data_IF_971868718629
#
_entry.id   IF_971868718629
#
_cell.length_a   1.000
_cell.length_b   1.000
_cell.length_c   1.000
_cell.angle_alpha   90.00
_cell.angle_beta   90.00
_cell.angle_gamma   90.00
#
_symmetry.space_group_name_H-M   'P 1'
#
loop_
_entity.id
_entity.type
_entity.pdbx_description
1 polymer ?
#
# COMPACT_ATOMS: atom_id res chain seq x y z
N UNK A 1 7.99 14.19 7.44
CA UNK A 1 7.53 12.45 7.69
C UNK A 1 6.03 12.34 7.35
N UNK A 2 5.22 13.86 7.26
CA UNK A 2 3.86 13.87 5.95
C UNK A 2 4.26 13.79 4.42
N UNK A 3 5.25 14.52 4.22
CA UNK A 3 5.39 14.29 2.88
C UNK A 3 5.97 13.05 2.19
N UNK A 4 6.60 12.26 2.77
CA UNK A 4 6.80 10.83 2.29
C UNK A 4 5.74 9.67 2.66
N UNK A 5 4.89 10.01 3.54
CA UNK A 5 3.75 9.60 3.60
C UNK A 5 2.25 9.84 2.44
N UNK A 6 2.23 11.00 2.19
CA UNK A 6 1.97 11.33 0.84
C UNK A 6 2.50 10.52 -0.19
N UNK A 7 3.55 10.89 -0.73
CA UNK A 7 4.06 10.11 -1.57
C UNK A 7 3.53 8.68 -1.73
N UNK A 8 4.23 7.55 -0.60
CA UNK A 8 4.47 6.08 -0.52
C UNK A 8 2.81 5.87 -0.89
N UNK A 9 1.71 7.13 -0.55
CA UNK A 9 -0.10 7.16 -0.27
C UNK A 9 -0.41 6.82 -2.14
N UNK A 10 0.28 7.94 -2.34
CA UNK A 10 -0.19 8.39 -3.59
C UNK A 10 0.41 7.05 -5.25
N UNK A 11 1.49 6.62 -4.35
CA UNK A 11 2.27 5.48 -5.35
C UNK A 11 1.08 4.33 -5.12
N UNK A 12 0.85 4.12 -3.92
CA UNK A 12 0.00 2.93 -3.45
C UNK A 12 -1.52 2.93 -4.50
N UNK A 13 -2.27 4.08 -4.26
CA UNK A 13 -3.07 4.56 -5.15
C UNK A 13 -3.42 4.51 -6.32
N UNK A 14 -2.07 5.26 -7.10
CA UNK A 14 -1.63 4.83 -8.79
C UNK A 14 -1.57 3.49 -9.02
N UNK A 15 -0.98 2.54 -8.30
CA UNK A 15 -0.65 1.17 -8.34
C UNK A 15 -1.80 0.67 -8.32
N UNK A 16 -2.49 0.83 -7.28
CA UNK A 16 -4.31 -0.36 -7.39
C UNK A 16 -5.11 0.51 -8.82
N UNK A 17 -4.98 1.82 -9.31
CA UNK A 17 -5.47 2.33 -9.98
C UNK A 17 -5.26 1.51 -11.56
N UNK A 18 -4.24 1.04 -11.84
CA UNK A 18 -3.68 0.49 -12.39
C UNK A 18 -3.67 -0.61 -12.63
N UNK A 19 -3.57 -1.15 -11.93
CA UNK A 19 -4.02 -2.99 -11.71
C UNK A 19 -5.17 -3.41 -10.95
N UNK A 20 -5.97 -2.57 -11.09
CA UNK A 20 -7.38 -2.78 -10.64
C UNK A 20 -8.22 -3.37 -11.90
N UNK A 21 -9.48 -3.99 -11.94
CA UNK A 21 -10.40 -4.44 -12.93
C UNK A 21 -11.58 -3.80 -12.78
N UNK A 22 -11.73 -3.12 -11.86
CA UNK A 22 -13.13 -2.13 -12.05
C UNK A 22 -12.87 -0.95 -12.69
N UNK A 23 -13.06 -0.43 -13.65
CA UNK A 23 -13.53 0.86 -14.16
C UNK A 23 -14.17 1.93 -13.27
N UNK A 24 -14.02 3.51 -13.28
CA UNK A 24 -14.10 4.21 -12.19
C UNK A 24 -14.38 3.91 -10.84
N UNK A 25 -13.25 3.29 -10.87
CA UNK A 25 -13.12 3.22 -8.84
C UNK A 25 -12.60 4.78 -8.71
N UNK A 26 -12.59 5.03 -7.23
CA UNK A 26 -12.35 6.45 -6.88
C UNK A 26 -11.21 5.47 -5.68
N UNK A 27 -10.13 5.28 -5.09
CA UNK A 27 -9.19 5.28 -4.36
C UNK A 27 -9.26 6.51 -3.30
N UNK A 28 -9.01 6.27 -2.08
CA UNK A 28 -8.62 6.71 -1.38
C UNK A 28 -7.42 6.56 -0.47
N UNK A 29 -6.97 7.42 0.36
CA UNK A 29 -5.81 6.52 1.78
C UNK A 29 -6.94 6.08 2.57
N UNK A 30 -8.56 6.25 2.44
CA UNK A 30 -9.10 5.12 3.40
C UNK A 30 -9.67 3.75 2.75
N UNK A 31 -9.14 3.69 1.64
CA UNK A 31 -10.07 2.97 0.77
C UNK A 31 -8.82 1.12 1.54
N UNK A 32 -9.71 0.08 1.88
CA UNK A 32 -9.64 -1.09 1.95
C UNK A 32 -9.09 -2.30 0.46
N UNK A 33 -8.17 -2.17 0.64
CA UNK A 33 -7.77 -3.14 -1.23
C UNK A 33 -7.80 -4.01 -1.30
N UNK A 34 -8.28 -4.88 -0.25
CA UNK A 34 -8.57 -6.68 0.27
C UNK A 34 -9.97 -6.80 0.07
N UNK A 35 -10.96 -6.10 1.10
CA UNK A 35 -12.10 -5.95 1.02
C UNK A 35 -13.17 -5.42 0.09
N UNK A 36 -12.71 -4.33 -0.62
CA UNK A 36 -13.02 -3.83 -1.33
C UNK A 36 -12.75 -4.27 -2.94
N UNK A 37 -11.86 -5.41 -2.59
CA UNK A 37 -11.95 -6.43 -4.02
C UNK A 37 -11.06 -5.64 -5.13
N UNK A 38 -10.36 -4.31 -4.91
CA UNK A 38 -9.38 -3.49 -5.43
C UNK A 38 -8.24 -3.98 -6.58
N UNK A 39 -7.58 -5.19 -5.45
CA UNK A 39 -6.93 -6.20 -5.49
C UNK A 39 -6.64 -7.47 -5.23
N UNK A 40 -6.66 -7.96 -6.16
CA UNK A 40 -6.38 -10.10 -6.03
C UNK A 40 -4.91 -10.15 -5.07
N UNK A 41 -4.74 -11.66 -4.79
CA UNK A 41 -3.53 -11.83 -3.75
C UNK A 41 -2.47 -11.48 -4.35
N UNK A 42 -2.65 -12.21 -5.78
CA UNK A 42 -1.51 -11.65 -6.87
C UNK A 42 -0.70 -10.28 -6.65
N UNK A 43 -2.13 -9.36 -7.44
CA UNK A 43 -1.45 -8.05 -7.34
C UNK A 43 -1.28 -7.04 -6.30
N UNK A 44 -1.40 -7.47 -4.93
CA UNK A 44 -1.25 -7.54 -3.98
C UNK A 44 0.35 -8.14 -3.31
N UNK A 45 0.54 -9.10 -3.12
CA UNK A 45 1.51 -9.27 -3.55
C UNK A 45 2.78 -8.94 -4.05
N UNK A 46 2.50 -8.67 -5.69
CA UNK A 46 3.48 -7.83 -6.48
C UNK A 46 3.49 -6.14 -5.71
N UNK A 47 2.49 -5.57 -5.19
CA UNK A 47 2.70 -4.05 -4.53
C UNK A 47 3.62 -3.96 -3.41
N UNK A 48 3.50 -4.74 -2.68
CA UNK A 48 4.12 -5.24 -1.37
C UNK A 48 5.81 -5.42 -2.08
N UNK A 49 5.66 -6.57 -2.49
CA UNK A 49 7.20 -6.48 -3.26
C UNK A 49 7.99 -5.10 -3.99
N UNK A 50 7.38 -4.59 -4.57
CA UNK A 50 7.34 -3.23 -5.44
C UNK A 50 8.18 -2.21 -4.16
N UNK A 51 6.85 -2.33 -3.46
CA UNK A 51 7.08 -1.17 -1.87
C UNK A 51 8.37 -1.51 -1.66
N UNK A 52 8.68 -3.15 -1.13
CA UNK A 52 10.11 -2.94 -0.42
C UNK A 52 11.04 -2.83 -1.36
N UNK A 53 10.89 -2.94 -2.63
CA UNK A 53 12.07 -2.94 -3.52
C UNK A 53 12.19 -1.58 -3.90
N UNK A 54 11.51 -0.38 -4.18
CA UNK A 54 11.47 0.97 -4.44
C UNK A 54 12.04 1.40 -3.04
N UNK A 55 11.26 1.63 -1.78
CA UNK A 55 11.85 2.11 -0.96
C UNK A 55 12.83 1.37 0.03
N UNK A 56 13.33 -0.01 -0.42
CA UNK A 56 14.72 -0.43 0.25
C UNK A 56 14.29 -0.68 1.78
N UNK A 57 13.02 -1.44 2.05
CA UNK A 57 12.52 -1.57 3.24
C UNK A 57 12.12 -3.17 3.07
N UNK A 58 11.97 -3.57 4.09
CA UNK A 58 11.22 -5.26 4.42
C UNK A 58 9.79 -4.84 4.94
N UNK A 59 9.04 -5.81 5.12
CA UNK A 59 7.58 -5.88 5.67
C UNK A 59 7.60 -7.46 6.13
N UNK A 60 7.65 -7.09 7.40
CA UNK A 60 7.11 -8.56 8.34
C UNK A 60 6.24 -9.64 7.34
N UNK A 61 5.95 -10.71 7.82
CA UNK A 61 4.92 -11.55 7.18
C UNK A 61 4.14 -11.42 8.86
N UNK A 62 4.40 -11.12 9.66
CA UNK A 62 3.39 -10.28 10.65
C UNK A 62 2.91 -8.72 10.93
N UNK A 63 3.75 -8.27 9.91
CA UNK A 63 3.00 -6.87 10.07
C UNK A 63 1.84 -6.71 8.86
N UNK A 64 2.21 -7.53 7.46
CA UNK A 64 1.19 -7.34 7.00
C UNK A 64 0.15 -8.35 7.54
N UNK A 65 -0.35 -9.59 8.69
CA UNK A 65 -1.02 -10.05 9.17
C UNK A 65 -2.07 -9.21 9.42
N UNK A 66 -1.60 -8.17 10.11
CA UNK A 66 -2.77 -7.27 10.70
C UNK A 66 -3.91 -6.43 9.21
N UNK A 67 -5.10 -6.58 9.78
CA UNK A 67 -5.91 -6.26 9.05
C UNK A 67 -5.87 -4.78 8.75
N UNK A 68 -5.36 -3.88 9.30
CA UNK A 68 -4.60 -1.90 9.08
C UNK A 68 -4.17 -2.53 7.91
N UNK A 69 -2.69 -3.01 7.69
CA UNK A 69 -2.23 -2.85 6.31
C UNK A 69 -3.11 -3.39 5.35
N UNK A 70 -4.29 -3.92 5.14
CA UNK A 70 -5.57 -3.55 4.22
C UNK A 70 -5.51 -2.23 3.62
N UNK A 71 -5.32 -0.95 4.39
CA UNK A 71 -5.73 0.28 4.49
C UNK A 71 -4.77 1.08 3.35
N UNK A 72 -5.09 1.96 2.83
CA UNK A 72 -3.77 2.23 1.93
C UNK A 72 -3.08 3.09 2.50
N UNK A 73 -3.62 4.40 3.27
CA UNK A 73 -2.72 5.10 4.40
C UNK A 73 -2.27 4.74 5.60
N UNK A 74 -2.85 3.74 5.98
CA UNK A 74 -1.98 2.89 7.64
C UNK A 74 -0.15 1.66 6.72
N UNK A 75 -0.90 1.59 5.27
CA UNK A 75 0.33 0.87 4.69
C UNK A 75 1.02 1.80 4.61
N UNK A 76 0.99 2.93 4.06
CA UNK A 76 1.89 4.52 3.97
C UNK A 76 2.76 5.00 4.67
N UNK A 77 1.49 4.85 5.85
CA UNK A 77 2.60 5.09 7.62
C UNK A 77 3.65 3.97 7.65
N UNK A 78 3.34 3.18 7.48
CA UNK A 78 4.20 1.90 7.83
C UNK A 78 5.32 1.76 7.32
N UNK A 79 5.38 1.70 5.77
CA UNK A 79 6.42 1.87 4.56
C UNK A 79 7.36 3.27 5.52
N UNK A 80 6.43 4.35 5.46
CA UNK A 80 7.54 5.92 5.82
C UNK A 80 8.02 5.63 7.02
N UNK A 81 7.84 4.92 8.09
CA UNK A 81 8.11 4.81 9.62
C UNK A 81 9.32 4.14 9.31
N UNK A 82 9.60 2.98 8.33
CA UNK A 82 10.57 1.88 7.55
C UNK A 82 11.68 3.28 7.14
N UNK A 83 11.31 3.81 6.10
CA UNK A 83 12.24 4.82 5.18
C UNK A 83 13.04 5.84 6.07
N UNK A 84 12.28 6.09 7.20
CA UNK A 84 13.35 7.36 7.88
C UNK A 84 12.92 6.29 9.64
N UNK A 85 13.52 5.59 9.86
CA UNK A 85 13.58 4.63 11.12
C UNK A 85 14.24 5.59 11.75
N UNK A 86 13.47 6.80 13.09
CA UNK A 86 13.98 7.28 14.44
C UNK A 86 14.28 6.21 15.51
#
# INVERSE_FOLDING_TARGET
MTAVIDQVEQFIIEYIEDNTTEDNISVSGSSNFVNEQLLDSFATLSMIMTLESEYAIKLTPMELADEKMRVVHALAEKVASKIAPQ
#
